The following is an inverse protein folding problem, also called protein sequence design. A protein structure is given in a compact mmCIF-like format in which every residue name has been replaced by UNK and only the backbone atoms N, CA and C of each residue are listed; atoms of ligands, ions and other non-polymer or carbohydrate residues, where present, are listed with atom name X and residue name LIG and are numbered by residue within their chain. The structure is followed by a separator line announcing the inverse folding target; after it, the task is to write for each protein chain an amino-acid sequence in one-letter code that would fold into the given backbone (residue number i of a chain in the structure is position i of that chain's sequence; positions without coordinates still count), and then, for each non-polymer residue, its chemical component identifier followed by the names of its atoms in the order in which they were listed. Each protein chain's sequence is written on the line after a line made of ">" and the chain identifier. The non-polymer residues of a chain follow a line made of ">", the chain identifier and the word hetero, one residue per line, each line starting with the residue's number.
data_IF_690547023071
#
_entry.id   IF_690547023071
#
_cell.length_a   1.000
_cell.length_b   1.000
_cell.length_c   1.000
_cell.angle_alpha   90.00
_cell.angle_beta   90.00
_cell.angle_gamma   90.00
#
_symmetry.space_group_name_H-M   'P 1'
#
loop_
_entity.id
_entity.type
_entity.pdbx_description
1 polymer ?
#
# COMPACT_ATOMS: atom_id res chain seq x y z
N UNK A 1 13.98 -30.85 29.60
CA UNK A 1 14.71 -29.64 28.96
C UNK A 1 13.61 -29.68 27.81
N UNK A 2 12.59 -28.39 28.44
CA UNK A 2 11.33 -28.66 27.36
C UNK A 2 11.92 -27.75 26.84
N UNK A 3 11.64 -27.90 25.05
CA UNK A 3 12.04 -26.92 23.81
C UNK A 3 10.08 -26.11 23.56
N UNK A 4 10.25 -25.17 23.93
CA UNK A 4 8.99 -24.08 23.54
C UNK A 4 9.14 -23.07 22.12
N UNK A 5 8.60 -24.03 21.06
CA UNK A 5 8.22 -23.69 20.00
C UNK A 5 6.69 -23.14 19.52
N UNK A 6 6.45 -22.19 20.06
CA UNK A 6 4.87 -21.65 19.92
C UNK A 6 4.71 -20.22 19.75
N UNK A 7 5.85 -19.34 19.21
CA UNK A 7 5.71 -17.62 19.65
C UNK A 7 4.90 -16.92 18.23
N UNK A 8 5.62 -17.77 16.90
CA UNK A 8 5.38 -17.00 15.81
C UNK A 8 4.21 -17.07 15.05
N UNK A 9 3.81 -18.29 15.42
CA UNK A 9 1.70 -18.21 14.54
C UNK A 9 0.75 -17.30 15.16
N UNK A 10 0.56 -17.18 16.80
CA UNK A 10 -0.01 -16.12 17.26
C UNK A 10 0.01 -14.92 17.60
N UNK A 11 1.34 -14.14 16.88
CA UNK A 11 1.27 -12.72 16.68
C UNK A 11 1.20 -12.26 14.87
N UNK A 12 1.70 -13.09 14.23
CA UNK A 12 1.17 -13.25 12.44
C UNK A 12 -0.17 -13.13 12.45
N UNK A 13 -1.12 -13.80 12.90
CA UNK A 13 -2.17 -13.80 12.91
C UNK A 13 -3.29 -12.76 13.30
N UNK A 14 -2.54 -12.33 14.35
CA UNK A 14 -2.68 -10.77 15.26
C UNK A 14 -2.99 -9.56 14.44
N UNK A 15 -1.80 -9.31 13.92
CA UNK A 15 -1.02 -8.41 12.85
C UNK A 15 -2.22 -8.56 11.91
N UNK A 16 -1.69 -9.63 10.58
CA UNK A 16 -3.14 -9.76 10.18
C UNK A 16 -4.63 -8.91 10.17
N UNK A 17 -4.88 -9.53 11.25
CA UNK A 17 -6.63 -9.30 11.35
C UNK A 17 -6.76 -7.95 11.56
N UNK A 18 -5.37 -7.28 12.33
CA UNK A 18 -5.49 -5.63 12.71
C UNK A 18 -5.07 -4.91 11.18
N UNK A 19 -4.50 -5.56 10.39
CA UNK A 19 -4.61 -4.75 8.70
C UNK A 19 -5.88 -5.21 8.48
N UNK A 20 -6.86 -6.00 8.48
CA UNK A 20 -8.05 -6.11 7.88
C UNK A 20 -8.74 -5.27 8.45
N UNK A 21 -8.77 -4.85 9.99
CA UNK A 21 -9.48 -3.53 10.56
C UNK A 21 -9.30 -2.25 10.04
N UNK A 22 -7.86 -2.04 9.89
CA UNK A 22 -7.24 -0.94 9.22
C UNK A 22 -8.16 -0.85 7.88
N UNK A 23 -7.62 -1.36 7.08
CA UNK A 23 -8.82 -1.56 5.65
C UNK A 23 -10.05 -1.41 5.71
N UNK A 24 -10.76 -1.69 6.18
CA UNK A 24 -12.38 -1.55 6.57
C UNK A 24 -12.58 -0.28 7.11
N UNK A 25 -11.98 0.15 8.33
CA UNK A 25 -12.03 1.43 8.97
C UNK A 25 -11.67 2.60 8.12
N UNK A 26 -11.08 2.43 7.40
CA UNK A 26 -10.48 3.46 6.78
C UNK A 26 -10.27 3.45 4.37
N UNK A 27 -12.08 2.59 4.69
CA UNK A 27 -11.69 2.43 3.08
C UNK A 27 -10.82 2.23 2.21
N UNK A 28 -9.49 1.09 2.82
CA UNK A 28 -8.31 1.38 1.89
C UNK A 28 -7.99 0.65 0.75
N UNK A 29 -7.80 1.28 -0.63
CA UNK A 29 -7.85 0.60 -1.66
C UNK A 29 -6.15 0.64 -2.01
N UNK A 30 -5.79 0.02 -3.05
CA UNK A 30 -4.50 0.32 -3.69
C UNK A 30 -5.03 0.02 -5.48
N UNK A 31 -3.64 1.10 -6.14
CA UNK A 31 -3.30 1.07 -7.19
C UNK A 31 -2.03 0.87 -7.44
N UNK A 32 -1.56 0.99 -9.21
CA UNK A 32 0.25 0.39 -9.12
C UNK A 32 0.51 1.64 -10.56
N UNK A 33 1.19 1.73 -10.38
CA UNK A 33 2.24 2.58 -11.36
C UNK A 33 3.76 2.08 -11.72
N UNK A 34 3.83 2.08 -12.99
CA UNK A 34 4.90 2.08 -13.44
C UNK A 34 6.18 2.89 -12.97
N UNK A 35 7.51 2.63 -12.57
CA UNK A 35 8.49 3.88 -12.77
C UNK A 35 9.42 3.61 -13.90
N UNK A 36 9.00 4.52 -14.63
CA UNK A 36 9.89 4.42 -16.10
C UNK A 36 10.81 5.61 -16.37
N UNK A 37 12.46 4.96 -16.35
CA UNK A 37 12.98 6.18 -16.39
C UNK A 37 13.70 6.10 -17.82
N UNK A 38 14.03 7.23 -18.86
CA UNK A 38 14.38 7.34 -20.17
C UNK A 38 16.14 7.11 -20.39
N UNK A 39 15.91 5.99 -21.76
CA UNK A 39 17.10 5.74 -21.65
C UNK A 39 17.45 5.79 -22.92
N UNK A 40 18.38 6.78 -23.20
CA UNK A 40 18.83 7.08 -24.51
C UNK A 40 17.67 8.30 -25.26
N UNK A 41 17.07 8.61 -27.06
CA UNK A 41 16.80 9.08 -27.69
C UNK A 41 15.28 8.83 -27.55
N UNK A 42 14.76 7.70 -27.42
CA UNK A 42 13.21 7.02 -26.98
C UNK A 42 12.95 5.73 -26.10
N UNK A 43 13.61 5.62 -25.39
CA UNK A 43 13.50 4.51 -24.82
C UNK A 43 13.12 4.82 -23.43
N UNK A 44 12.33 3.69 -22.97
CA UNK A 44 11.64 3.91 -21.63
C UNK A 44 11.99 2.14 -21.22
N UNK A 45 13.03 2.45 -19.57
CA UNK A 45 13.18 1.38 -18.60
C UNK A 45 12.44 1.49 -17.94
N UNK A 46 11.82 0.32 -17.24
CA UNK A 46 11.39 0.22 -16.09
C UNK A 46 11.94 -0.02 -14.80
N UNK A 47 12.19 0.73 -14.46
CA UNK A 47 13.61 0.78 -13.34
C UNK A 47 12.59 0.31 -11.57
N UNK A 48 11.15 0.29 -11.96
CA UNK A 48 10.36 0.00 -10.62
C UNK A 48 8.82 -0.03 -10.54
N UNK A 49 8.48 -0.34 -9.66
CA UNK A 49 7.00 -0.29 -9.58
C UNK A 49 6.36 0.19 -8.45
N UNK A 50 5.29 1.36 -8.36
CA UNK A 50 4.88 1.70 -7.40
C UNK A 50 3.31 1.25 -6.70
N UNK A 51 3.13 0.63 -5.28
CA UNK A 51 2.04 0.32 -5.01
C UNK A 51 1.37 1.40 -4.00
N UNK A 52 0.31 2.27 -4.77
CA UNK A 52 -0.51 3.33 -3.95
C UNK A 52 -1.80 3.06 -3.32
N UNK A 53 -1.38 3.04 -1.75
CA UNK A 53 -2.33 2.39 -1.18
C UNK A 53 -2.78 4.25 -0.32
N UNK A 54 -4.66 4.20 -0.41
CA UNK A 54 -5.30 5.07 -0.81
C UNK A 54 -6.31 4.77 0.28
N UNK A 55 -6.64 5.88 1.26
CA UNK A 55 -7.60 5.32 2.65
C UNK A 55 -8.13 7.15 2.70
N UNK A 56 -9.47 6.59 3.09
CA UNK A 56 -10.23 8.04 3.78
C UNK A 56 -10.34 7.71 4.99
N UNK A 57 -10.58 9.33 5.72
CA UNK A 57 -11.30 9.33 6.65
C UNK A 57 -12.26 8.00 7.22
N UNK A 58 -12.11 8.11 8.94
CA UNK A 58 -13.27 6.81 9.19
C UNK A 58 -14.68 7.40 9.19
N UNK A 59 -15.10 6.71 9.34
CA UNK A 59 -16.80 6.96 8.94
C UNK A 59 -17.50 7.84 10.07
N UNK A 60 -18.09 9.06 9.68
CA UNK A 60 -18.72 10.26 10.87
C UNK A 60 -17.54 10.95 11.51
N UNK A 61 -16.56 10.60 11.04
CA UNK A 61 -15.72 11.60 11.36
C UNK A 61 -15.46 13.34 10.85
N UNK A 62 -15.84 14.56 11.00
CA UNK A 62 -16.12 15.48 9.76
C UNK A 62 -14.23 15.59 9.38
N UNK A 63 -14.38 16.25 8.23
CA UNK A 63 -13.32 16.39 7.25
C UNK A 63 -12.29 17.23 7.57
N UNK A 64 -12.42 18.32 8.60
CA UNK A 64 -11.18 19.11 9.02
C UNK A 64 -10.82 18.97 10.13
N UNK A 65 -10.26 17.62 10.95
CA UNK A 65 -9.90 17.50 12.35
C UNK A 65 -8.29 17.17 11.74
N UNK A 66 -7.43 17.63 11.46
CA UNK A 66 -6.16 17.56 11.86
C UNK A 66 -5.62 16.63 12.20
N UNK A 67 -6.70 15.87 13.24
CA UNK A 67 -6.51 14.60 14.19
C UNK A 67 -6.68 13.44 13.53
N UNK A 68 -7.77 13.66 12.76
CA UNK A 68 -8.53 12.57 11.58
C UNK A 68 -7.47 12.19 10.36
N UNK A 69 -6.91 13.09 9.76
CA UNK A 69 -5.93 12.92 8.98
C UNK A 69 -4.99 12.69 9.55
N UNK A 70 -4.12 13.07 10.43
CA UNK A 70 -3.09 12.08 11.59
C UNK A 70 -3.06 11.16 11.57
N UNK A 71 -4.66 10.62 11.95
CA UNK A 71 -4.65 8.80 12.13
C UNK A 71 -4.82 7.98 10.75
N UNK A 72 -4.87 8.92 9.82
CA UNK A 72 -5.69 7.95 8.60
C UNK A 72 -4.08 7.66 7.98
N UNK A 73 -3.04 8.67 8.04
CA UNK A 73 -1.77 8.62 7.81
C UNK A 73 -0.76 7.38 8.27
N UNK A 74 -1.04 7.79 9.54
CA UNK A 74 -0.50 6.61 10.31
C UNK A 74 -0.88 5.44 10.01
N UNK A 75 -2.64 4.87 9.82
CA UNK A 75 -2.76 3.45 9.72
C UNK A 75 -2.31 3.05 8.36
N UNK A 76 -1.90 4.04 7.16
CA UNK A 76 -1.54 3.74 5.95
C UNK A 76 -0.22 3.33 6.29
N UNK A 77 0.73 4.34 6.72
CA UNK A 77 1.92 3.84 7.36
C UNK A 77 2.19 2.62 7.80
N UNK A 78 1.59 2.36 9.01
CA UNK A 78 1.31 0.97 9.42
C UNK A 78 0.95 -0.13 8.43
N UNK A 79 0.31 -0.23 7.62
CA UNK A 79 0.08 -1.04 6.74
C UNK A 79 1.31 -1.25 5.74
N UNK A 80 1.66 0.11 5.50
CA UNK A 80 2.57 0.13 4.76
C UNK A 80 4.04 -0.66 4.68
N UNK A 81 4.32 -0.47 5.97
CA UNK A 81 5.25 -0.97 7.04
C UNK A 81 4.92 -2.50 7.09
N UNK A 82 4.19 -3.04 7.41
CA UNK A 82 3.85 -4.49 7.41
C UNK A 82 3.50 -5.06 6.38
N UNK A 83 3.71 -4.11 4.77
CA UNK A 83 3.79 -5.12 3.52
C UNK A 83 5.06 -5.12 3.60
N UNK A 84 6.14 -4.37 3.81
CA UNK A 84 7.66 -4.25 3.46
C UNK A 84 8.46 -4.52 4.35
N UNK A 85 7.54 -5.34 5.29
CA UNK A 85 8.05 -5.66 6.46
C UNK A 85 9.60 -6.90 6.58
N UNK A 86 9.31 -7.81 4.92
CA UNK A 86 10.67 -8.99 4.69
C UNK A 86 10.66 -8.48 3.76
N UNK A 87 11.78 -7.88 3.16
CA UNK A 87 12.36 -7.43 2.17
C UNK A 87 13.04 -8.30 1.43
N UNK A 88 12.60 -8.88 -0.15
CA UNK A 88 13.88 -9.93 -0.33
C UNK A 88 15.06 -9.07 -0.95
N UNK A 89 15.86 -10.79 -1.06
CA UNK A 89 17.32 -10.15 -1.49
C UNK A 89 17.36 -8.99 -2.63
N UNK A 90 18.08 -7.71 -2.38
CA UNK A 90 18.38 -7.45 -3.46
C UNK A 90 16.72 -5.91 -3.91
N UNK A 91 16.04 -6.32 -3.14
CA UNK A 91 14.87 -5.27 -3.43
C UNK A 91 14.91 -4.46 -2.22
N UNK A 92 14.11 -3.07 -2.23
CA UNK A 92 14.50 -1.93 -1.49
C UNK A 92 12.95 -1.59 -1.47
N UNK A 93 12.66 -0.48 -0.87
CA UNK A 93 11.36 -0.39 -0.42
C UNK A 93 11.25 0.71 -0.04
N UNK A 94 10.60 2.24 -0.88
CA UNK A 94 10.85 3.19 -0.72
C UNK A 94 9.19 3.76 0.25
N UNK A 95 8.64 3.97 0.96
CA UNK A 95 7.36 4.75 1.68
C UNK A 95 7.15 6.13 1.50
N UNK A 96 6.71 6.70 0.77
CA UNK A 96 6.76 8.53 0.94
C UNK A 96 5.29 8.40 0.99
N UNK A 97 5.09 9.38 1.83
CA UNK A 97 3.63 10.29 2.36
C UNK A 97 3.71 11.73 0.94
N UNK A 98 2.13 11.85 0.48
CA UNK A 98 1.84 12.44 -0.76
C UNK A 98 0.53 13.26 0.15
N UNK A 99 0.63 14.85 0.11
CA UNK A 99 -0.21 15.64 0.82
C UNK A 99 -1.14 16.10 -0.57
N UNK A 100 -0.58 16.31 -1.59
CA UNK A 100 -1.09 17.01 -3.16
C UNK A 100 -0.44 15.94 -3.90
N UNK A 101 -1.81 15.07 -3.90
CA UNK A 101 -1.78 14.21 -5.16
C UNK A 101 -2.11 14.83 -6.51
N UNK A 102 -1.15 14.45 -7.75
CA UNK A 102 -1.97 14.31 -9.02
C UNK A 102 -1.61 12.92 -9.42
N UNK A 103 -2.53 11.78 -8.68
CA UNK A 103 -2.23 9.99 -9.39
C UNK A 103 -3.74 10.40 -10.01
N UNK A 104 -3.90 9.40 -10.94
CA UNK A 104 -4.78 9.21 -12.22
C UNK A 104 -5.76 8.37 -10.53
N UNK A 105 -6.51 8.83 -10.30
CA UNK A 105 -7.07 7.90 -9.11
C UNK A 105 -8.70 7.69 -9.79
N UNK A 106 -9.23 6.25 -10.05
CA UNK A 106 -10.68 6.49 -10.37
C UNK A 106 -11.65 7.16 -10.35
N UNK A 107 -12.65 7.45 -11.13
CA UNK A 107 -12.95 8.72 -11.06
C UNK A 107 -14.42 8.74 -10.30
N UNK A 108 -14.42 7.73 -8.95
CA UNK A 108 -15.45 7.08 -8.33
C UNK A 108 -15.21 7.83 -6.84
N UNK A 109 -13.72 8.34 -6.97
CA UNK A 109 -13.24 9.26 -5.74
C UNK A 109 -13.82 10.51 -5.91
N UNK A 110 -14.34 11.17 -6.27
CA UNK A 110 -15.89 12.14 -6.34
C UNK A 110 -16.37 12.04 -5.11
N UNK A 111 -16.57 11.67 -4.26
CA UNK A 111 -17.01 11.66 -3.12
C UNK A 111 -16.46 12.66 -2.15
N UNK A 112 -17.58 13.24 -1.12
CA UNK A 112 -17.04 14.54 -0.59
C UNK A 112 -15.92 14.18 0.74
N UNK A 113 -14.86 13.29 0.37
CA UNK A 113 -14.00 12.48 1.46
C UNK A 113 -12.92 13.05 1.26
N UNK A 114 -12.01 13.24 1.95
CA UNK A 114 -10.35 13.76 1.72
C UNK A 114 -9.66 12.40 1.54
N UNK A 115 -8.94 12.13 0.41
CA UNK A 115 -8.28 11.20 -0.03
C UNK A 115 -6.91 10.87 0.33
N UNK A 116 -6.45 10.40 1.53
CA UNK A 116 -5.25 10.20 2.09
C UNK A 116 -4.13 8.72 0.73
N UNK A 117 -2.90 9.40 0.55
CA UNK A 117 -2.38 8.58 -0.51
C UNK A 117 -0.72 8.35 0.52
N UNK A 118 -0.11 7.25 0.51
CA UNK A 118 1.08 6.42 1.14
C UNK A 118 1.76 5.70 -0.58
N UNK A 119 2.58 6.17 -0.74
CA UNK A 119 3.09 4.81 -2.26
C UNK A 119 4.08 4.36 -1.55
N UNK A 120 4.27 2.83 -1.78
CA UNK A 120 5.06 1.86 -1.49
C UNK A 120 5.92 1.74 -2.95
N UNK A 121 7.20 2.49 -3.38
CA UNK A 121 8.01 2.09 -4.19
C UNK A 121 8.85 0.91 -3.96
N UNK A 122 9.29 0.08 -5.28
CA UNK A 122 9.50 -1.29 -5.50
C UNK A 122 10.88 -1.34 -6.03
N UNK A 123 12.22 -1.02 -5.78
CA UNK A 123 13.09 -0.74 -6.22
C UNK A 123 14.31 -1.68 -6.11
N UNK A 124 15.47 -1.66 -7.03
CA UNK A 124 16.76 -2.31 -6.43
C UNK A 124 17.54 -1.79 -5.50
N UNK A 125 18.23 -2.72 -4.53
CA UNK A 125 18.52 -1.89 -3.48
C UNK A 125 19.74 -1.43 -3.91
N UNK A 126 20.90 -1.77 -4.54
CA UNK A 126 21.93 -1.25 -5.19
C UNK A 126 22.03 -0.42 -6.72
N UNK A 127 21.25 -0.23 -7.50
CA UNK A 127 21.01 0.60 -9.07
C UNK A 127 19.90 1.17 -9.35
N UNK A 128 19.51 2.19 -9.34
CA UNK A 128 18.48 3.11 -9.23
C UNK A 128 18.03 3.21 -10.57
N UNK A 129 18.95 2.93 -11.71
CA UNK A 129 18.65 2.85 -13.14
C UNK A 129 18.83 1.49 -14.01
N UNK A 130 18.82 0.12 -12.81
CA UNK A 130 18.80 -1.04 -13.13
C UNK A 130 17.20 -1.72 -13.88
N UNK A 131 16.95 -1.96 -15.23
CA UNK A 131 15.65 -2.51 -14.97
C UNK A 131 14.87 -3.38 -13.96
N UNK A 132 14.03 -3.39 -13.84
CA UNK A 132 13.16 -4.46 -12.89
C UNK A 132 13.45 -6.07 -12.98
N UNK A 133 14.04 -6.40 -12.07
CA UNK A 133 14.19 -8.26 -12.42
C UNK A 133 13.18 -8.86 -11.49
N UNK A 134 13.65 -9.97 -11.41
CA UNK A 134 12.45 -11.55 -10.78
C UNK A 134 12.29 -10.89 -9.13
N UNK A 135 13.25 -10.62 -8.68
CA UNK A 135 12.80 -10.16 -7.13
C UNK A 135 12.07 -9.24 -7.03
N UNK A 136 12.16 -8.08 -8.07
CA UNK A 136 11.21 -7.23 -7.91
C UNK A 136 9.93 -6.93 -8.29
N UNK A 137 9.55 -8.24 -8.83
CA UNK A 137 8.41 -8.47 -9.63
C UNK A 137 7.72 -9.52 -8.55
N UNK A 138 8.38 -10.57 -7.87
CA UNK A 138 8.29 -11.52 -6.96
C UNK A 138 7.96 -10.52 -5.27
N UNK A 139 8.23 -9.25 -4.75
CA UNK A 139 8.04 -8.75 -4.17
C UNK A 139 7.14 -7.75 -4.24
N UNK A 140 6.13 -7.48 -5.62
CA UNK A 140 5.25 -6.71 -6.19
C UNK A 140 4.62 -7.94 -6.05
N UNK A 141 4.52 -9.10 -6.61
CA UNK A 141 3.38 -10.12 -5.88
C UNK A 141 3.03 -10.26 -5.04
N UNK A 142 3.87 -10.60 -3.92
CA UNK A 142 3.99 -11.06 -2.61
C UNK A 142 3.01 -9.50 -1.89
N UNK A 143 3.24 -8.32 -2.23
CA UNK A 143 2.67 -7.17 -2.01
C UNK A 143 1.10 -7.00 -2.58
N UNK A 144 0.75 -7.99 -3.29
CA UNK A 144 -0.32 -7.59 -3.89
C UNK A 144 -1.63 -9.05 -3.17
N UNK A 145 -1.15 -10.13 -3.55
CA UNK A 145 -1.42 -10.99 -2.41
C UNK A 145 -1.90 -10.93 -0.76
N UNK A 146 -0.90 -10.41 0.13
CA UNK A 146 -1.10 -9.77 1.08
C UNK A 146 -2.21 -8.70 1.22
N UNK A 147 -2.07 -7.85 0.50
CA UNK A 147 -2.97 -6.63 -0.28
C UNK A 147 -4.66 -7.55 -0.16
N UNK A 148 -4.74 -8.25 -0.95
CA UNK A 148 -5.98 -9.48 -1.56
C UNK A 148 -6.32 -9.92 -0.24
N UNK A 149 -5.29 -10.91 0.75
CA UNK A 149 -5.49 -11.48 2.18
C UNK A 149 -6.14 -10.78 3.07
N UNK A 150 -6.21 -9.22 3.21
CA UNK A 150 -6.37 -8.26 4.23
C UNK A 150 -7.61 -8.10 3.84
N UNK A 151 -8.11 -8.21 2.68
CA UNK A 151 -9.55 -7.79 1.65
C UNK A 151 -9.70 -6.40 1.26
N UNK A 152 -8.12 -6.00 1.00
CA UNK A 152 -7.74 -4.49 0.60
C UNK A 152 -8.62 -4.61 -1.31
N UNK A 153 -9.05 -3.95 -2.02
CA UNK A 153 -9.71 -3.95 -3.04
C UNK A 153 -8.43 -3.28 -4.05
N UNK A 154 -8.81 -3.47 -5.28
CA UNK A 154 -7.49 -3.20 -6.55
C UNK A 154 -8.43 -2.05 -7.25
N UNK A 155 -7.60 -0.75 -7.20
CA UNK A 155 -8.24 0.36 -8.12
C UNK A 155 -9.02 1.27 -7.29
N UNK A 156 -10.48 0.60 -6.48
CA UNK A 156 -10.88 1.26 -6.25
C UNK A 156 -11.83 0.64 -4.94
N UNK A 157 -12.30 1.43 -3.78
CA UNK A 157 -13.10 0.78 -2.66
C UNK A 157 -14.44 0.81 -3.46
N UNK A 158 -14.95 -0.95 -3.47
CA UNK A 158 -16.68 -0.86 -3.44
C UNK A 158 -17.80 -0.68 -2.70
N UNK A 159 -18.59 0.37 -2.38
CA UNK A 159 -19.36 0.41 -1.72
C UNK A 159 -20.33 -0.48 -1.76
N UNK A 160 -20.44 -1.40 -0.69
CA UNK A 160 -21.69 -2.15 -1.08
C UNK A 160 -23.10 -1.72 -0.66
N UNK A 161 -23.70 -1.27 -1.45
CA UNK A 161 -25.01 -1.05 -1.70
C UNK A 161 -25.91 -1.77 -0.60
N UNK A 162 -26.23 -2.00 0.51
CA UNK A 162 -27.08 -2.63 0.56
C UNK A 162 -28.56 -2.16 0.51
N UNK A 163 -28.87 -2.62 -0.42
CA UNK A 163 -30.61 -2.57 -0.71
C UNK A 163 -31.15 -3.11 0.53
N UNK A 164 -31.53 -1.93 0.58
CA UNK A 164 -32.28 -2.15 2.00
C UNK A 164 -34.54 -2.51 1.50
#
# INVERSE_FOLDING_TARGET
>A
MSENTGGEGLTGDRETQEMKTIVQDHKIFWTTMPIDMPVGEEGLVRVGMTVALVGTEAEGQPPENESAKAATFDCLNRLAKWLTSEPPKGVRFDIRRHYNVVFFLPGDLRTNRNNYVISVRILHNEQFDAPIGEAQIEAFQDLQDKLKDIGSPKEHWKEHHTTL
#
